data_IF_355646914193
#
_entry.id   IF_355646914193
#
_cell.length_a   1.000
_cell.length_b   1.000
_cell.length_c   1.000
_cell.angle_alpha   90.00
_cell.angle_beta   90.00
_cell.angle_gamma   90.00
#
_symmetry.space_group_name_H-M   'P 1'
#
loop_
_entity.id
_entity.type
_entity.pdbx_description
1 polymer ?
#
# COMPACT_ATOMS: atom_id res chain seq x y z
N UNK A 1 -31.94 -27.91 -2.58
CA UNK A 1 -30.83 -27.73 -3.18
C UNK A 1 -30.68 -26.90 -3.74
N UNK A 2 -29.36 -25.85 -2.74
CA UNK A 2 -29.34 -25.10 -4.14
C UNK A 2 -29.37 -23.92 -2.99
N UNK A 3 -28.88 -24.22 -2.25
CA UNK A 3 -28.13 -22.81 -0.99
C UNK A 3 -26.83 -21.86 -1.92
N UNK A 4 -25.90 -22.36 -2.34
CA UNK A 4 -24.75 -21.79 -2.87
C UNK A 4 -25.37 -21.14 -4.25
N UNK A 5 -26.14 -21.92 -4.76
CA UNK A 5 -26.98 -20.72 -6.19
C UNK A 5 -27.41 -19.60 -5.75
N UNK A 6 -28.18 -19.67 -4.54
CA UNK A 6 -28.68 -18.42 -4.09
C UNK A 6 -27.74 -17.66 -3.56
N UNK A 7 -26.75 -17.66 -2.73
CA UNK A 7 -25.31 -16.70 -2.02
C UNK A 7 -24.76 -16.17 -3.35
N UNK A 8 -24.05 -17.49 -4.05
CA UNK A 8 -23.69 -16.62 -5.65
C UNK A 8 -24.66 -15.57 -6.13
N UNK A 9 -26.01 -15.64 -6.63
CA UNK A 9 -26.65 -15.16 -7.19
C UNK A 9 -26.67 -13.55 -6.27
N UNK A 10 -26.65 -13.95 -5.09
CA UNK A 10 -26.64 -12.43 -4.51
C UNK A 10 -25.37 -11.28 -4.05
N UNK A 11 -24.48 -12.45 -3.96
CA UNK A 11 -23.00 -11.72 -3.71
C UNK A 11 -22.18 -11.76 -4.99
N UNK A 12 -22.45 -12.34 -5.66
CA UNK A 12 -21.63 -12.54 -6.99
C UNK A 12 -20.70 -13.70 -6.84
N UNK A 13 -20.08 -14.01 -7.63
CA UNK A 13 -19.28 -14.90 -8.21
C UNK A 13 -17.89 -15.04 -7.67
N UNK A 14 -17.18 -13.85 -6.99
CA UNK A 14 -16.04 -13.80 -6.45
C UNK A 14 -16.47 -13.84 -4.78
N UNK A 15 -17.71 -14.38 -4.32
CA UNK A 15 -18.17 -14.98 -2.83
C UNK A 15 -17.44 -16.51 -2.97
N UNK A 16 -17.19 -17.00 -4.19
CA UNK A 16 -16.97 -18.49 -4.08
C UNK A 16 -16.50 -19.20 -3.22
N UNK A 17 -14.70 -18.29 -3.14
CA UNK A 17 -14.01 -18.60 -2.42
C UNK A 17 -14.21 -19.08 -0.69
N UNK A 18 -14.70 -17.62 -0.74
CA UNK A 18 -15.33 -16.90 0.78
C UNK A 18 -16.37 -18.33 1.21
N UNK A 19 -17.27 -18.94 0.64
CA UNK A 19 -18.54 -19.68 0.74
C UNK A 19 -17.33 -21.25 1.04
N UNK A 20 -16.54 -21.35 -0.44
CA UNK A 20 -15.78 -22.82 0.25
C UNK A 20 -14.99 -22.57 1.35
N UNK A 21 -13.95 -21.97 1.99
CA UNK A 21 -13.74 -21.83 2.61
C UNK A 21 -14.25 -21.87 4.12
N UNK A 22 -15.70 -21.27 4.43
CA UNK A 22 -16.35 -21.28 5.60
C UNK A 22 -16.78 -22.73 5.25
N UNK A 23 -17.00 -23.57 4.33
CA UNK A 23 -17.47 -24.81 4.54
C UNK A 23 -16.38 -25.70 4.85
N UNK A 24 -14.66 -25.45 4.04
CA UNK A 24 -13.72 -26.13 4.65
C UNK A 24 -13.56 -25.87 6.00
N UNK A 25 -13.45 -24.90 7.04
CA UNK A 25 -13.90 -24.25 8.24
C UNK A 25 -14.90 -25.05 8.95
N UNK A 26 -15.71 -25.11 8.53
CA UNK A 26 -17.00 -25.97 9.47
C UNK A 26 -16.67 -27.44 9.34
N UNK A 27 -16.49 -27.87 8.20
CA UNK A 27 -15.86 -29.44 7.97
C UNK A 27 -14.81 -29.68 9.00
N UNK A 28 -13.83 -28.78 9.38
CA UNK A 28 -12.40 -29.10 9.86
C UNK A 28 -13.15 -29.08 11.15
N UNK A 29 -13.76 -27.90 11.97
CA UNK A 29 -14.22 -27.58 13.09
C UNK A 29 -15.09 -29.16 13.29
N UNK A 30 -15.99 -29.64 12.41
CA UNK A 30 -16.38 -30.93 12.93
C UNK A 30 -16.00 -32.38 13.15
N UNK A 31 -14.54 -31.95 12.84
CA UNK A 31 -13.91 -33.53 13.04
C UNK A 31 -13.11 -33.03 14.84
N UNK A 32 -13.09 -32.02 14.97
CA UNK A 32 -12.06 -31.96 16.22
C UNK A 32 -13.07 -31.24 16.78
N UNK A 33 -14.48 -31.33 17.32
CA UNK A 33 -15.23 -30.36 18.48
C UNK A 33 -16.86 -31.19 18.30
N UNK A 34 -17.48 -30.91 19.16
CA UNK A 34 -18.84 -31.43 19.37
C UNK A 34 -19.91 -30.75 18.77
N UNK A 35 -20.63 -31.60 17.77
CA UNK A 35 -21.78 -30.97 16.53
C UNK A 35 -23.02 -29.52 17.52
N UNK A 36 -22.06 -28.53 17.06
CA UNK A 36 -22.98 -26.97 17.85
C UNK A 36 -22.58 -26.06 17.24
N UNK A 37 -23.68 -24.94 16.32
CA UNK A 37 -23.87 -24.06 16.21
C UNK A 37 -23.06 -23.07 16.48
N UNK A 38 -23.50 -22.84 17.71
CA UNK A 38 -22.98 -21.69 18.37
C UNK A 38 -21.35 -21.96 18.84
N UNK A 39 -21.07 -22.75 19.06
CA UNK A 39 -19.45 -23.19 19.39
C UNK A 39 -18.97 -23.02 18.35
N UNK A 40 -19.31 -23.12 17.08
CA UNK A 40 -18.88 -22.79 15.78
C UNK A 40 -18.57 -21.04 15.43
N UNK A 41 -20.13 -20.60 15.55
CA UNK A 41 -19.57 -19.39 15.53
C UNK A 41 -19.08 -19.03 16.51
N UNK A 42 -18.90 -19.19 17.53
CA UNK A 42 -17.80 -18.23 18.87
C UNK A 42 -16.75 -18.82 18.88
N UNK A 43 -15.87 -19.73 18.06
CA UNK A 43 -15.00 -19.85 17.23
C UNK A 43 -14.45 -19.55 15.99
N UNK A 44 -15.20 -19.26 15.21
CA UNK A 44 -15.04 -18.47 13.89
C UNK A 44 -14.38 -17.09 14.03
N UNK A 45 -15.90 -16.07 15.35
CA UNK A 45 -15.40 -14.57 15.90
C UNK A 45 -14.03 -14.40 16.49
N UNK A 46 -13.83 -15.14 17.17
CA UNK A 46 -12.43 -15.84 18.23
C UNK A 46 -11.07 -15.74 17.11
N UNK A 47 -11.65 -16.53 15.98
CA UNK A 47 -9.97 -16.96 15.19
C UNK A 47 -9.80 -15.79 13.97
N UNK A 48 -10.95 -14.95 13.79
CA UNK A 48 -11.01 -13.53 12.54
C UNK A 48 -10.38 -14.08 11.52
N UNK A 49 -10.91 -15.43 11.09
CA UNK A 49 -10.34 -15.68 9.83
C UNK A 49 -10.68 -15.04 8.48
N UNK A 50 -8.95 -14.71 8.19
CA UNK A 50 -8.73 -13.48 7.43
C UNK A 50 -8.77 -14.48 6.46
N UNK A 51 -9.96 -14.28 5.10
CA UNK A 51 -9.85 -15.30 3.91
C UNK A 51 -8.77 -14.02 2.93
N UNK A 52 -7.55 -14.58 2.88
CA UNK A 52 -6.75 -14.50 1.56
C UNK A 52 -7.57 -14.52 0.03
N UNK A 53 -7.99 -13.84 -0.19
CA UNK A 53 -8.17 -14.25 -1.45
C UNK A 53 -7.18 -14.26 -2.54
N UNK A 54 -6.52 -15.64 -3.07
CA UNK A 54 -5.23 -15.83 -4.21
C UNK A 54 -6.07 -15.28 -4.91
N UNK A 55 -5.58 -14.14 -5.43
CA UNK A 55 -5.60 -13.27 -6.64
C UNK A 55 -5.09 -14.73 -8.04
N UNK A 56 -5.82 -15.06 -8.52
CA UNK A 56 -5.82 -15.81 -9.80
C UNK A 56 -4.80 -15.22 -10.66
N UNK A 57 -3.97 -15.44 -11.25
CA UNK A 57 -2.67 -14.16 -11.83
C UNK A 57 -3.79 -14.50 -13.04
N UNK A 58 -4.54 -14.67 -13.68
CA UNK A 58 -5.08 -15.02 -15.17
C UNK A 58 -6.52 -14.75 -15.34
N UNK A 59 -6.79 -13.53 -14.35
CA UNK A 59 -8.51 -13.05 -14.72
C UNK A 59 -8.62 -11.55 -15.40
N UNK A 60 -9.61 -11.63 -15.72
CA UNK A 60 -9.71 -10.31 -16.25
C UNK A 60 -10.04 -9.14 -15.32
N UNK A 61 -9.21 -8.64 -14.13
CA UNK A 61 -9.90 -8.21 -13.06
C UNK A 61 -8.46 -7.13 -12.64
N UNK A 62 -8.93 -6.13 -12.23
CA UNK A 62 -8.12 -5.10 -11.44
C UNK A 62 -7.15 -6.01 -10.40
N UNK A 63 -6.34 -5.67 -9.90
CA UNK A 63 -5.83 -6.35 -9.23
C UNK A 63 -5.27 -4.99 -7.57
N UNK A 64 -5.84 -4.92 -6.66
CA UNK A 64 -5.68 -4.14 -5.76
C UNK A 64 -3.96 -4.74 -4.75
N UNK A 65 -3.04 -3.96 -4.23
CA UNK A 65 -2.30 -4.26 -3.66
C UNK A 65 -1.46 -3.18 -3.04
N UNK A 66 -0.77 -3.39 -2.10
CA UNK A 66 0.25 -2.34 -1.84
C UNK A 66 1.64 -2.74 -2.46
N UNK A 67 2.39 -1.10 -2.15
CA UNK A 67 3.79 -0.95 -3.21
C UNK A 67 4.25 -1.92 -2.51
N UNK A 68 4.63 -2.33 -1.41
CA UNK A 68 5.23 -3.85 -1.07
C UNK A 68 4.88 -4.54 -1.52
N UNK A 69 3.67 -5.25 -1.83
CA UNK A 69 3.28 -5.87 -2.47
C UNK A 69 3.42 -6.29 -4.30
N UNK A 70 3.55 -5.31 -4.97
CA UNK A 70 4.05 -4.61 -5.79
C UNK A 70 5.27 -4.86 -6.49
N UNK A 71 6.41 -5.32 -5.35
CA UNK A 71 8.11 -5.34 -5.61
C UNK A 71 8.08 -6.75 -6.51
N UNK A 72 8.75 -6.53 -7.94
CA UNK A 72 9.50 -7.51 -8.67
C UNK A 72 7.82 -8.25 -9.40
N UNK A 73 7.01 -7.36 -9.80
CA UNK A 73 5.52 -7.65 -10.70
C UNK A 73 5.83 -6.33 -11.27
N UNK A 74 5.39 -6.50 -12.17
CA UNK A 74 4.79 -5.53 -13.41
C UNK A 74 3.41 -5.66 -14.27
N UNK A 75 3.13 -4.32 -14.52
CA UNK A 75 1.52 -3.84 -15.48
C UNK A 75 1.75 -3.03 -16.43
N UNK A 76 0.81 -3.45 -17.22
CA UNK A 76 0.40 -2.64 -18.06
C UNK A 76 0.38 -0.97 -17.71
N UNK A 77 -1.00 -1.01 -16.96
CA UNK A 77 -1.14 0.05 -16.91
C UNK A 77 -1.11 -0.05 -14.90
N UNK A 78 -0.56 1.29 -14.42
CA UNK A 78 -0.73 1.56 -13.03
C UNK A 78 -1.53 2.42 -12.37
N UNK A 79 -1.99 2.43 -11.52
CA UNK A 79 -2.71 3.44 -10.94
C UNK A 79 -2.08 3.27 -9.14
N UNK A 80 -1.84 4.49 -9.42
CA UNK A 80 -1.37 4.96 -7.40
C UNK A 80 -1.78 5.87 -7.32
N UNK A 81 -3.14 5.55 -6.14
CA UNK A 81 -4.34 6.16 -5.50
C UNK A 81 -3.63 7.01 -3.96
N UNK A 82 -4.54 7.58 -3.96
CA UNK A 82 -3.61 8.19 -2.74
C UNK A 82 -2.73 8.79 -2.72
N UNK A 83 -1.78 9.75 -3.34
CA UNK A 83 -0.51 9.59 -3.32
C UNK A 83 0.01 11.43 -2.78
N UNK A 84 -1.21 12.02 -2.25
CA UNK A 84 -1.10 13.09 -0.95
C UNK A 84 -0.77 13.01 0.37
N UNK A 85 -0.91 11.37 1.17
CA UNK A 85 -0.35 11.59 2.23
C UNK A 85 0.92 11.36 2.87
N UNK A 86 1.11 11.45 3.69
CA UNK A 86 2.76 11.24 4.54
C UNK A 86 2.51 10.22 5.54
N UNK A 87 3.69 9.41 5.73
CA UNK A 87 3.79 8.93 7.17
C UNK A 87 3.49 9.68 8.18
N UNK A 88 2.70 8.72 9.17
CA UNK A 88 2.54 9.51 10.49
C UNK A 88 2.66 8.46 11.32
N UNK A 89 3.57 8.40 12.13
CA UNK A 89 3.90 7.70 13.35
C UNK A 89 4.08 8.40 14.41
N UNK A 90 3.39 9.82 14.18
CA UNK A 90 3.62 10.62 15.63
C UNK A 90 3.18 10.27 16.62
N UNK A 91 2.32 9.28 16.45
CA UNK A 91 0.97 8.37 17.16
C UNK A 91 1.65 7.64 18.75
N UNK A 92 2.94 6.89 17.59
CA UNK A 92 3.62 6.27 18.88
C UNK A 92 4.94 6.64 19.36
N UNK A 93 4.73 6.97 21.35
CA UNK A 93 5.96 7.33 22.10
C UNK A 93 6.78 6.45 22.02
N UNK A 94 6.90 5.75 21.18
CA UNK A 94 8.04 4.25 20.87
C UNK A 94 8.96 4.83 19.98
N UNK A 95 10.09 5.02 20.77
CA UNK A 95 11.37 5.32 19.41
C UNK A 95 12.65 4.26 19.32
N UNK A 96 12.81 4.22 18.92
CA UNK A 96 14.17 2.68 18.67
C UNK A 96 15.44 3.77 18.55
N UNK A 97 16.16 3.49 19.26
CA UNK A 97 17.42 3.81 18.71
C UNK A 97 18.23 3.05 18.27
N UNK A 98 18.11 3.01 16.65
CA UNK A 98 18.71 2.08 16.21
C UNK A 98 19.61 3.21 14.74
N UNK A 99 21.37 3.60 15.26
CA UNK A 99 21.93 3.51 14.17
C UNK A 99 22.38 5.12 14.91
N UNK A 100 21.81 5.91 16.27
CA UNK A 100 22.52 7.16 16.85
C UNK A 100 24.40 7.04 16.63
N UNK A 101 24.41 6.12 16.44
CA UNK A 101 26.00 5.92 16.86
C UNK A 101 26.61 6.85 16.41
N UNK A 102 26.26 7.25 15.01
CA UNK A 102 27.38 7.59 14.10
C UNK A 102 27.59 9.25 14.24
N UNK A 103 26.48 10.09 14.85
CA UNK A 103 26.18 11.80 14.58
C UNK A 103 25.85 11.90 15.80
N UNK A 104 25.17 11.21 16.64
CA UNK A 104 24.87 11.68 18.73
C UNK A 104 26.30 12.36 19.16
N UNK A 105 27.50 12.10 18.66
CA UNK A 105 28.12 11.82 19.70
C UNK A 105 28.38 10.91 20.71
N UNK A 106 27.73 10.01 21.13
CA UNK A 106 27.75 8.61 21.86
C UNK A 106 29.16 7.96 21.80
N UNK A 107 29.81 8.34 20.85
CA UNK A 107 31.57 7.53 20.98
C UNK A 107 32.48 8.50 21.76
N UNK A 108 31.99 9.72 22.07
CA UNK A 108 33.50 10.80 22.73
C UNK A 108 33.23 10.57 24.40
N UNK A 109 32.82 9.71 25.02
CA UNK A 109 33.21 8.55 26.31
C UNK A 109 33.51 7.65 26.63
N UNK A 110 33.89 6.84 25.40
CA UNK A 110 34.37 5.43 25.42
C UNK A 110 33.90 4.34 25.73
N UNK A 111 32.25 4.70 26.42
CA UNK A 111 31.49 3.84 26.64
C UNK A 111 30.56 2.73 25.81
N UNK A 112 31.62 1.62 25.39
CA UNK A 112 31.08 0.62 24.59
C UNK A 112 30.29 0.51 23.13
N UNK A 113 30.33 -0.57 22.50
CA UNK A 113 29.71 -0.40 20.92
C UNK A 113 28.41 0.19 21.42
N UNK A 114 27.64 0.73 20.51
CA UNK A 114 26.26 1.35 20.83
C UNK A 114 25.33 -0.16 20.97
N UNK A 115 24.52 -0.24 21.79
CA UNK A 115 23.52 -1.46 21.84
C UNK A 115 22.63 -1.43 20.96
N UNK A 116 23.04 -2.66 20.34
CA UNK A 116 21.54 -3.08 19.28
C UNK A 116 20.43 -2.66 19.46
N UNK A 117 19.59 -1.82 19.01
CA UNK A 117 18.14 -1.55 19.40
C UNK A 117 17.78 -1.29 20.42
N UNK A 118 18.01 0.02 21.01
CA UNK A 118 17.23 0.41 22.14
C UNK A 118 15.81 1.00 22.27
N UNK A 119 14.71 0.34 22.79
CA UNK A 119 13.55 0.73 22.29
C UNK A 119 13.60 2.15 23.81
N UNK A 120 13.07 3.22 22.95
CA UNK A 120 13.13 4.42 24.30
C UNK A 120 11.51 5.23 23.98
N UNK A 121 11.05 5.42 25.41
CA UNK A 121 9.57 5.20 25.12
C UNK A 121 9.39 6.68 26.03
N UNK A 122 8.84 7.32 25.04
CA UNK A 122 8.45 9.07 25.61
C UNK A 122 7.10 9.23 25.60
N UNK A 123 6.07 9.44 26.79
CA UNK A 123 4.87 9.39 26.98
C UNK A 123 3.91 10.35 26.51
N UNK A 124 5.21 11.62 26.26
CA UNK A 124 4.40 12.92 25.48
C UNK A 124 5.56 14.01 25.01
N UNK A 125 5.02 14.87 24.67
CA UNK A 125 5.88 16.27 24.16
C UNK A 125 6.58 16.94 26.01
N UNK A 126 5.47 16.51 27.27
CA UNK A 126 6.21 17.20 27.58
C UNK A 126 7.71 16.49 28.64
N UNK A 127 7.73 14.80 28.20
CA UNK A 127 8.60 14.32 28.71
C UNK A 127 10.25 14.41 27.44
N UNK A 128 10.15 15.39 25.98
CA UNK A 128 11.10 15.74 25.34
C UNK A 128 12.39 16.38 26.05
N UNK A 129 13.56 15.91 25.21
CA UNK A 129 14.65 16.22 25.81
C UNK A 129 15.87 16.34 24.25
N UNK A 130 16.90 17.30 24.65
CA UNK A 130 17.57 17.30 23.15
C UNK A 130 17.92 15.77 22.16
N UNK A 131 18.28 15.02 23.40
CA UNK A 131 18.52 13.42 22.25
C UNK A 131 17.07 12.96 21.76
N UNK A 132 16.60 12.93 22.74
CA UNK A 132 15.16 12.54 21.81
C UNK A 132 14.83 13.22 20.78
N UNK A 133 14.71 14.87 20.37
CA UNK A 133 14.43 15.45 19.61
C UNK A 133 15.38 15.38 18.46
N UNK A 134 16.37 14.62 18.65
CA UNK A 134 17.24 14.48 16.89
C UNK A 134 17.01 13.01 17.32
N UNK A 135 16.81 12.56 17.82
CA UNK A 135 16.46 10.76 17.73
C UNK A 135 15.44 10.86 16.59
N UNK A 136 13.99 11.32 17.37
CA UNK A 136 12.85 11.62 16.59
C UNK A 136 12.66 12.42 15.07
N UNK A 137 13.92 13.17 15.15
CA UNK A 137 14.42 13.87 13.43
C UNK A 137 14.93 12.42 12.38
N UNK A 138 15.72 11.95 13.24
CA UNK A 138 16.71 11.21 12.62
C UNK A 138 15.43 9.55 12.11
N UNK A 139 14.57 9.31 12.68
CA UNK A 139 13.43 8.94 12.51
C UNK A 139 13.10 8.83 11.66
N UNK A 140 12.31 10.38 11.70
CA UNK A 140 11.61 10.73 10.49
C UNK A 140 11.76 10.49 9.23
N UNK A 141 13.30 11.08 9.78
CA UNK A 141 14.45 11.50 8.31
C UNK A 141 14.62 9.75 7.22
N UNK A 142 14.45 9.00 8.24
CA UNK A 142 14.98 7.35 7.77
C UNK A 142 13.59 6.87 7.39
N UNK A 143 12.36 7.27 7.88
CA UNK A 143 10.63 6.72 7.36
C UNK A 143 10.59 7.44 5.69
N UNK A 144 10.96 8.60 5.62
CA UNK A 144 10.97 10.11 5.06
C UNK A 144 12.20 9.21 3.87
N UNK A 145 13.00 8.62 3.94
CA UNK A 145 13.99 7.99 3.27
C UNK A 145 12.95 6.44 2.88
N UNK A 146 12.68 5.81 3.28
CA UNK A 146 11.44 4.77 2.72
C UNK A 146 10.75 4.87 2.28
N UNK A 147 9.95 5.91 2.33
CA UNK A 147 8.47 6.11 1.60
C UNK A 147 9.03 6.77 0.51
N UNK A 148 10.45 7.41 0.19
CA UNK A 148 10.91 7.97 -1.13
C UNK A 148 11.22 6.80 -2.19
N UNK A 149 12.00 5.29 -1.14
CA UNK A 149 12.10 4.19 -1.94
C UNK A 149 10.97 3.78 -2.28
N UNK A 150 9.76 3.50 -1.42
CA UNK A 150 8.69 3.04 -2.07
C UNK A 150 7.73 3.87 -3.48
N UNK A 151 8.07 5.56 -3.32
CA UNK A 151 7.73 5.85 -4.36
C UNK A 151 8.68 5.44 -5.86
N UNK A 152 9.78 5.14 -5.60
CA UNK A 152 10.59 4.63 -6.83
C UNK A 152 10.11 3.27 -7.28
N UNK A 153 10.27 2.46 -6.30
CA UNK A 153 9.74 1.02 -6.97
C UNK A 153 7.86 0.88 -7.09
N UNK A 154 7.47 2.21 -7.05
CA UNK A 154 5.64 2.25 -7.55
C UNK A 154 5.69 2.90 -8.89
N UNK A 155 6.87 3.64 -9.22
CA UNK A 155 6.95 4.09 -10.39
C UNK A 155 7.29 3.73 -11.54
N UNK A 156 8.32 2.41 -11.08
CA UNK A 156 9.01 1.36 -11.97
C UNK A 156 7.95 0.17 -12.31
N UNK A 157 7.03 0.13 -11.30
CA UNK A 157 6.04 -0.98 -11.94
C UNK A 157 5.17 -0.95 -13.36
N UNK A 158 4.87 0.15 -13.60
CA UNK A 158 4.25 0.61 -14.83
C UNK A 158 4.83 0.30 -16.02
N UNK A 159 4.76 -0.59 -17.19
CA UNK A 159 5.45 -0.71 -18.38
C UNK A 159 5.14 -0.36 -19.19
N UNK A 160 4.07 0.55 -19.33
CA UNK A 160 2.85 1.32 -20.33
C UNK A 160 2.97 2.61 -20.36
N UNK A 161 1.60 2.66 -19.26
CA UNK A 161 0.69 3.62 -18.38
C UNK A 161 1.08 3.47 -17.18
N UNK A 162 1.18 5.10 -16.49
CA UNK A 162 1.07 4.97 -15.33
C UNK A 162 -0.10 6.57 -15.05
N UNK A 163 -0.49 6.21 -13.60
CA UNK A 163 -1.38 7.54 -13.18
C UNK A 163 -0.98 7.45 -11.79
N UNK A 164 -0.94 8.87 -11.90
CA UNK A 164 -0.62 9.14 -9.97
C UNK A 164 -1.87 10.10 -9.95
N UNK A 165 -2.43 9.98 -8.74
CA UNK A 165 -3.60 10.56 -8.35
C UNK A 165 -3.37 10.68 -6.67
N UNK A 166 -4.39 11.49 -6.08
CA UNK A 166 -4.53 11.43 -4.70
C UNK A 166 -6.04 12.08 -4.20
N UNK A 167 -6.67 12.24 -3.28
CA UNK A 167 -7.71 13.11 -2.97
C UNK A 167 -7.14 13.60 -2.01
N UNK A 168 -7.31 15.07 -1.96
CA UNK A 168 -6.93 16.12 -1.14
C UNK A 168 -8.13 16.74 -0.47
N UNK A 169 -8.39 16.80 0.79
CA UNK A 169 -9.50 18.09 1.28
C UNK A 169 -9.29 19.59 1.17
N UNK A 170 -9.69 20.48 2.01
CA UNK A 170 -9.06 21.56 1.52
C UNK A 170 -7.43 22.23 2.20
N UNK A 171 -6.66 21.13 3.12
CA UNK A 171 -5.70 21.58 3.31
C UNK A 171 -4.34 21.54 1.83
N UNK A 172 -3.53 22.13 2.39
CA UNK A 172 -2.43 22.49 1.25
C UNK A 172 -1.17 21.00 1.44
N UNK A 173 -1.17 20.77 -0.38
CA UNK A 173 -0.73 19.89 -0.52
C UNK A 173 0.75 19.96 0.70
N UNK A 174 1.50 18.84 1.13
CA UNK A 174 2.61 19.16 1.67
C UNK A 174 3.70 18.85 0.47
N UNK A 175 4.65 19.57 0.11
CA UNK A 175 5.74 19.28 -0.73
C UNK A 175 6.40 17.67 -0.78
N UNK A 176 6.14 17.48 0.21
CA UNK A 176 7.29 16.25 0.49
C UNK A 176 6.43 14.87 -0.18
N UNK A 177 4.84 15.05 -0.06
CA UNK A 177 4.06 14.07 -0.77
C UNK A 177 4.34 13.58 -1.83
N UNK A 178 4.11 12.04 -2.36
CA UNK A 178 4.42 11.62 -4.18
C UNK A 178 3.83 12.65 -4.62
N UNK A 179 2.65 12.69 -4.32
CA UNK A 179 1.95 13.94 -5.32
C UNK A 179 2.28 14.99 -5.66
N UNK A 180 2.94 15.84 -4.74
CA UNK A 180 3.89 16.67 -4.95
C UNK A 180 5.05 16.89 -5.64
N UNK A 181 5.77 15.68 -5.22
CA UNK A 181 6.77 15.24 -6.15
C UNK A 181 6.93 15.14 -7.34
N UNK A 182 6.01 14.43 -8.19
CA UNK A 182 5.66 13.74 -9.15
C UNK A 182 5.50 15.37 -10.00
N UNK A 183 4.14 15.86 -9.77
CA UNK A 183 4.10 16.99 -10.05
C UNK A 183 5.30 18.40 -10.68
N UNK A 184 5.85 18.80 -9.47
CA UNK A 184 6.94 19.46 -9.70
C UNK A 184 7.90 18.74 -10.38
N UNK A 185 8.37 17.61 -10.85
CA UNK A 185 8.98 17.15 -11.89
C UNK A 185 8.24 17.14 -12.94
N UNK A 186 7.07 16.66 -13.03
CA UNK A 186 6.73 17.63 -14.69
C UNK A 186 6.57 18.61 -14.94
N UNK A 187 6.15 19.36 -14.14
CA UNK A 187 6.46 20.99 -14.16
C UNK A 187 7.54 21.09 -14.40
N UNK A 188 8.87 20.62 -14.23
CA UNK A 188 10.18 20.72 -14.55
C UNK A 188 10.68 20.48 -15.99
N UNK A 189 9.85 19.01 -16.72
CA UNK A 189 10.19 18.34 -17.78
C UNK A 189 9.68 18.91 -18.88
N UNK A 190 10.63 19.34 -20.06
CA UNK A 190 10.00 20.18 -21.20
C UNK A 190 9.61 18.95 -22.17
N UNK A 191 8.24 19.28 -22.77
CA UNK A 191 7.16 18.63 -23.37
C UNK A 191 6.22 18.21 -22.97
N UNK A 192 6.14 18.08 -21.28
CA UNK A 192 4.40 18.15 -20.72
C UNK A 192 3.46 19.07 -21.36
N UNK A 193 2.06 18.46 -21.17
CA UNK A 193 1.16 19.09 -21.70
C UNK A 193 0.17 18.78 -20.65
N UNK A 194 -0.56 20.29 -20.54
CA UNK A 194 -1.61 20.66 -19.53
C UNK A 194 -2.81 19.94 -20.65
N UNK A 195 -3.55 18.79 -19.96
CA UNK A 195 -4.32 17.96 -21.41
C UNK A 195 -5.95 18.00 -20.18
N UNK A 196 -7.14 17.80 -20.94
CA UNK A 196 -8.61 17.68 -20.33
C UNK A 196 -8.37 16.20 -19.85
N UNK A 197 -8.29 15.83 -18.61
CA UNK A 197 -8.76 14.59 -18.42
C UNK A 197 -9.51 13.75 -18.70
N UNK A 198 -10.28 13.76 -19.13
CA UNK A 198 -11.36 13.51 -20.34
C UNK A 198 -12.61 12.57 -19.77
N UNK A 199 -12.06 11.57 -18.45
CA UNK A 199 -12.83 10.70 -17.81
C UNK A 199 -13.79 11.52 -16.77
N UNK A 200 -13.32 12.72 -16.15
CA UNK A 200 -13.88 13.48 -14.89
C UNK A 200 -12.97 15.06 -15.63
N UNK A 201 -14.10 16.24 -15.07
CA UNK A 201 -13.47 17.31 -15.02
C UNK A 201 -12.69 17.68 -14.60
N UNK A 202 -11.35 18.34 -15.10
CA UNK A 202 -9.94 18.46 -15.02
C UNK A 202 -8.75 18.41 -15.67
N UNK A 203 -7.59 19.18 -15.49
CA UNK A 203 -6.88 19.11 -16.15
C UNK A 203 -5.35 18.37 -15.39
N UNK A 204 -5.03 17.47 -16.57
CA UNK A 204 -3.92 16.04 -15.75
C UNK A 204 -2.40 17.14 -16.93
N UNK A 205 -1.52 16.55 -15.73
CA UNK A 205 -0.07 16.86 -17.02
C UNK A 205 0.43 15.70 -17.19
N UNK A 206 0.29 15.39 -18.61
CA UNK A 206 0.81 14.67 -19.61
C UNK A 206 1.90 14.82 -20.21
N UNK A 207 2.97 13.47 -19.82
CA UNK A 207 3.92 12.78 -20.52
C UNK A 207 3.58 12.09 -21.59
N UNK A 208 3.29 12.04 -23.07
CA UNK A 208 2.81 11.45 -24.12
C UNK A 208 4.16 10.72 -24.62
N UNK A 209 4.75 9.54 -24.91
CA UNK A 209 5.66 9.34 -26.16
C UNK A 209 4.74 9.50 -27.58
N UNK A 210 5.22 10.20 -28.50
CA UNK A 210 4.49 9.71 -29.78
C UNK A 210 4.41 8.29 -29.93
N UNK A 211 4.99 7.49 -29.78
CA UNK A 211 5.35 5.99 -29.96
C UNK A 211 4.22 5.28 -28.91
N UNK A 212 3.34 6.17 -28.52
CA UNK A 212 2.66 5.18 -27.14
C UNK A 212 0.96 5.46 -27.45
N UNK A 213 0.31 4.47 -27.83
CA UNK A 213 -1.35 5.26 -27.86
C UNK A 213 -1.89 5.47 -26.98
N UNK A 214 -2.83 6.15 -27.09
CA UNK A 214 -3.24 7.35 -25.72
C UNK A 214 -4.11 6.40 -25.33
N UNK A 215 -4.62 6.62 -23.92
CA UNK A 215 -5.34 6.50 -23.20
C UNK A 215 -6.50 5.44 -23.58
N UNK A 216 -7.44 6.48 -24.37
CA UNK A 216 -8.73 6.54 -25.09
C UNK A 216 -8.53 5.67 -26.10
N UNK A 217 -7.31 5.14 -26.95
CA UNK A 217 -7.34 4.42 -28.08
C UNK A 217 -6.77 3.52 -27.65
N UNK A 218 -6.04 2.84 -26.91
CA UNK A 218 -5.90 2.12 -26.43
C UNK A 218 -7.13 0.59 -25.95
N UNK A 219 -7.25 -0.54 -27.43
CA UNK A 219 -8.08 -1.03 -27.34
C UNK A 219 -7.46 -2.35 -26.17
N UNK A 220 -8.46 -3.10 -25.84
CA UNK A 220 -8.15 -3.86 -24.31
C UNK A 220 -7.15 -4.67 -25.14
N UNK A 221 -6.01 -5.40 -24.75
CA UNK A 221 -4.83 -6.06 -25.33
C UNK A 221 -5.38 -7.13 -24.69
N UNK A 222 -5.80 -8.03 -25.68
CA UNK A 222 -6.80 -9.62 -25.95
C UNK A 222 -6.01 -10.22 -24.83
N UNK A 223 -6.55 -10.74 -24.02
CA UNK A 223 -6.10 -11.72 -22.67
C UNK A 223 -5.87 -12.44 -23.56
N UNK A 224 -4.38 -13.40 -23.51
CA UNK A 224 -3.71 -14.54 -23.74
C UNK A 224 -5.00 -15.39 -23.22
N UNK A 225 -5.57 -16.57 -24.35
CA UNK A 225 -5.97 -17.40 -24.09
C UNK A 225 -5.01 -18.62 -23.51
N UNK A 226 -5.78 -18.44 -22.23
CA UNK A 226 -4.73 -20.00 -21.31
C UNK A 226 -5.00 -21.11 -21.79
N UNK A 227 -4.76 -21.89 -22.59
CA UNK A 227 -4.67 -22.87 -22.97
C UNK A 227 -5.27 -24.36 -21.89
N UNK A 228 -6.61 -24.59 -21.88
CA UNK A 228 -7.53 -25.63 -21.36
C UNK A 228 -7.28 -26.52 -20.53
#
# INVERSE_FOLDING_TARGET
LGGRARLLRRLGPEAADAIDELMAAALAWSTTHPVSLQGFVHWLRENDAETRAEPEAAGDAVRLMTVHGSKGLQASCVILADTTGLPDRSKTGLLWATHAAADTGWDADGIGQAPAELPLWLPGAAYGFPAADRLKEAVAAAELREYNRLLYVALTRAADQLLVCGWRGTDKLDPRCWYARVASAFEATPGIERRGFGLWPGEALALTDPGWPDIAEAAPRAAASVPA
#
